data_IF_463225760253
#
_entry.id   IF_463225760253
#
_cell.length_a   1.000
_cell.length_b   1.000
_cell.length_c   1.000
_cell.angle_alpha   90.00
_cell.angle_beta   90.00
_cell.angle_gamma   90.00
#
_symmetry.space_group_name_H-M   'P 1'
#
loop_
_entity.id
_entity.type
_entity.pdbx_description
1 polymer ?
#
# COMPACT_ATOMS: atom_id res chain seq x y z
N UNK A 1 18.73 24.23 1.96
CA UNK A 1 19.04 23.04 1.76
C UNK A 1 18.12 21.72 1.72
N UNK A 2 17.37 20.81 0.80
CA UNK A 2 15.96 20.89 0.88
C UNK A 2 15.59 19.51 1.64
N UNK A 3 14.99 19.74 2.79
CA UNK A 3 14.19 18.84 3.75
C UNK A 3 12.33 18.87 3.20
N UNK A 4 12.73 17.91 2.14
CA UNK A 4 11.17 18.29 1.46
C UNK A 4 10.24 16.76 2.49
N UNK A 5 9.46 17.53 3.09
CA UNK A 5 7.69 16.76 3.24
C UNK A 5 7.51 15.51 3.53
N UNK A 6 8.20 14.86 4.77
CA UNK A 6 7.51 13.54 5.43
C UNK A 6 6.16 13.91 5.64
N UNK A 7 5.53 14.59 4.63
CA UNK A 7 4.03 14.26 4.90
C UNK A 7 3.62 12.62 6.20
N UNK A 8 4.07 12.84 7.08
CA UNK A 8 3.20 12.01 7.91
C UNK A 8 1.85 11.90 8.09
N UNK A 9 0.99 11.10 7.08
CA UNK A 9 -0.28 11.31 7.40
C UNK A 9 -1.37 11.29 8.55
N UNK A 10 -1.17 11.86 9.71
CA UNK A 10 -2.40 11.38 10.52
C UNK A 10 -3.90 10.73 9.62
N UNK A 11 -3.73 9.63 9.23
CA UNK A 11 -4.74 8.99 9.17
C UNK A 11 -6.12 8.66 10.44
N UNK A 12 -6.34 9.98 11.06
CA UNK A 12 -7.41 10.35 11.60
C UNK A 12 -8.78 9.01 10.71
N UNK A 13 -8.58 8.09 10.88
CA UNK A 13 -9.61 6.75 10.00
C UNK A 13 -11.05 7.05 10.87
N UNK A 14 -11.50 7.89 9.96
CA UNK A 14 -13.62 8.18 9.66
C UNK A 14 -13.80 6.98 8.52
N UNK A 15 -12.80 6.39 7.99
CA UNK A 15 -12.59 5.41 6.94
C UNK A 15 -12.49 4.38 7.26
N UNK A 16 -13.14 2.96 7.06
CA UNK A 16 -12.35 1.99 7.24
C UNK A 16 -12.60 0.69 5.90
N UNK A 17 -11.93 -0.15 5.57
CA UNK A 17 -11.46 -0.78 5.17
C UNK A 17 -11.71 -1.92 5.73
N UNK A 18 -12.76 -2.87 5.49
CA UNK A 18 -12.91 -4.36 5.93
C UNK A 18 -11.89 -5.62 5.62
N UNK A 19 -11.42 -5.58 4.85
CA UNK A 19 -10.80 -6.14 3.59
C UNK A 19 -9.65 -6.69 4.20
N UNK A 20 -8.88 -5.89 5.02
CA UNK A 20 -7.61 -6.59 5.07
C UNK A 20 -7.36 -7.80 6.02
N UNK A 21 -6.38 -9.05 5.90
CA UNK A 21 -7.29 -10.18 6.33
C UNK A 21 -6.30 -10.78 7.68
N UNK A 22 -5.28 -10.11 8.47
CA UNK A 22 -5.11 -10.58 9.60
C UNK A 22 -4.62 -9.12 9.96
N UNK A 23 -3.01 -8.49 9.69
CA UNK A 23 -2.84 -7.69 10.81
C UNK A 23 -1.58 -6.55 9.74
N UNK A 24 -1.79 -5.35 9.89
CA UNK A 24 -1.08 -4.71 8.94
C UNK A 24 -0.12 -4.53 9.54
N UNK A 25 1.19 -4.40 8.85
CA UNK A 25 2.58 -3.99 9.70
C UNK A 25 2.71 -2.80 9.07
N UNK A 26 2.42 -2.08 8.29
CA UNK A 26 2.69 -0.62 7.54
C UNK A 26 1.80 -0.16 6.61
N UNK A 27 1.98 1.24 7.01
CA UNK A 27 1.14 2.51 5.79
C UNK A 27 2.46 2.96 5.22
N UNK A 28 2.27 3.30 4.03
CA UNK A 28 2.93 4.29 3.18
C UNK A 28 2.01 4.51 2.00
N UNK A 29 2.21 6.36 1.65
CA UNK A 29 1.17 6.71 0.98
C UNK A 29 2.24 7.78 -0.27
N UNK A 30 1.93 7.26 -1.34
CA UNK A 30 3.09 8.24 -2.42
C UNK A 30 1.53 8.75 -3.73
N UNK A 31 1.21 9.92 -3.95
CA UNK A 31 0.52 10.10 -4.31
C UNK A 31 -1.20 9.86 -4.11
N UNK A 32 -1.73 9.38 -5.12
CA UNK A 32 -3.13 8.81 -4.38
C UNK A 32 -3.37 7.83 -4.42
N UNK A 33 -1.92 6.73 -4.14
CA UNK A 33 -1.93 4.99 -3.64
C UNK A 33 -1.31 5.39 -2.16
N UNK A 34 -2.23 4.42 -1.55
CA UNK A 34 -2.33 3.81 -0.36
C UNK A 34 -1.59 2.57 -0.54
N UNK A 35 -0.15 2.54 0.00
CA UNK A 35 0.76 1.34 -0.17
C UNK A 35 0.37 0.75 1.39
N UNK A 36 -0.43 -0.54 1.65
CA UNK A 36 -0.62 -1.43 3.37
C UNK A 36 -0.20 -2.44 3.16
N UNK A 37 0.89 -3.10 3.95
CA UNK A 37 1.67 -3.94 4.38
C UNK A 37 0.88 -4.65 5.43
N UNK A 38 0.36 -6.45 4.80
CA UNK A 38 0.11 -7.23 5.72
C UNK A 38 1.19 -8.08 6.49
N UNK A 39 1.18 -8.90 7.80
CA UNK A 39 1.87 -9.45 8.30
C UNK A 39 2.21 -11.06 7.59
N UNK A 40 0.99 -11.55 6.87
CA UNK A 40 1.21 -12.77 5.87
C UNK A 40 0.32 -12.49 4.57
N UNK A 41 -0.28 -11.97 4.32
CA UNK A 41 -1.09 -11.63 3.06
C UNK A 41 -0.11 -10.52 2.27
N UNK A 42 1.38 -10.16 2.33
CA UNK A 42 2.16 -9.44 1.52
C UNK A 42 1.92 -7.66 1.44
N UNK A 43 1.55 -7.29 0.02
CA UNK A 43 1.25 -5.99 -0.17
C UNK A 43 0.03 -5.86 -0.97
N UNK A 44 -0.67 -5.03 -0.02
CA UNK A 44 -1.75 -4.45 -1.03
C UNK A 44 -2.08 -2.89 -1.59
N UNK A 45 -2.48 -2.35 -2.36
CA UNK A 45 -2.61 -1.75 -3.07
C UNK A 45 -3.98 -1.19 -3.56
N UNK A 46 -4.09 0.66 -2.70
CA UNK A 46 -5.61 1.03 -1.85
C UNK A 46 -5.10 2.41 -2.50
N UNK A 47 -6.65 2.84 -2.69
CA UNK A 47 -6.87 4.25 -3.49
C UNK A 47 -7.75 4.27 -2.17
N UNK A 48 -8.00 5.80 -1.95
CA UNK A 48 -8.54 6.99 -1.31
C UNK A 48 -9.59 7.38 -2.30
N UNK A 49 -11.08 6.93 -2.61
CA UNK A 49 -12.43 7.59 -2.86
C UNK A 49 -13.04 8.60 -2.28
N UNK A 50 -12.69 10.23 -2.48
CA UNK A 50 -13.37 10.85 -1.72
C UNK A 50 -14.32 11.32 -1.96
N UNK A 51 -14.68 11.06 -2.82
CA UNK A 51 -16.72 11.49 -3.34
C UNK A 51 -17.70 10.14 -2.48
N UNK A 52 -17.20 8.97 -2.16
CA UNK A 52 -17.55 8.19 -1.73
C UNK A 52 -17.03 7.58 0.39
N UNK A 53 -16.28 8.51 0.34
CA UNK A 53 -15.44 8.33 1.23
C UNK A 53 -15.27 7.33 1.54
N UNK A 54 -14.09 6.36 0.93
CA UNK A 54 -14.07 5.01 0.63
C UNK A 54 -12.64 4.67 0.73
N UNK A 55 -11.76 3.32 1.19
CA UNK A 55 -10.73 2.77 0.75
C UNK A 55 -10.96 1.74 -0.37
N UNK A 56 -10.64 1.51 -1.28
CA UNK A 56 -10.71 0.23 -2.07
C UNK A 56 -9.23 0.07 -2.31
N UNK A 57 -9.22 -1.61 -2.07
CA UNK A 57 -8.32 -1.95 -2.46
C UNK A 57 -8.45 -2.52 -4.01
N UNK A 58 -7.55 -2.36 -4.79
CA UNK A 58 -7.51 -2.18 -6.22
C UNK A 58 -6.32 -3.08 -6.95
N UNK A 59 -5.38 -3.62 -6.31
CA UNK A 59 -4.36 -5.03 -6.51
C UNK A 59 -3.79 -5.00 -4.88
N UNK A 60 -3.87 -6.44 -5.58
CA UNK A 60 -2.88 -7.10 -4.47
C UNK A 60 -1.59 -8.23 -5.00
N UNK A 61 -0.88 -8.60 -4.13
CA UNK A 61 -0.37 -9.54 -4.23
C UNK A 61 -0.25 -10.94 -4.14
N UNK A 62 -0.65 -11.68 -4.94
CA UNK A 62 -0.97 -13.06 -5.17
C UNK A 62 -0.26 -14.09 -4.05
N UNK A 63 0.83 -13.92 -3.71
CA UNK A 63 1.40 -14.65 -3.05
C UNK A 63 1.60 -14.02 -1.54
N UNK A 64 1.73 -14.89 -0.57
CA UNK A 64 1.35 -14.70 0.92
C UNK A 64 3.15 -14.47 1.51
N UNK A 65 3.07 -13.08 1.62
CA UNK A 65 4.71 -12.66 2.28
C UNK A 65 4.28 -12.54 4.01
N UNK A 66 5.67 -12.54 4.67
CA UNK A 66 5.53 -12.16 6.35
C UNK A 66 6.04 -11.22 6.37
N UNK A 67 5.58 -10.23 5.85
CA UNK A 67 6.02 -8.79 5.85
C UNK A 67 6.24 -7.87 7.25
N UNK A 68 7.77 -7.59 7.49
CA UNK A 68 8.32 -6.72 8.24
C UNK A 68 8.35 -5.55 7.83
N UNK A 69 8.58 -5.25 6.63
CA UNK A 69 9.21 -4.11 6.56
C UNK A 69 8.64 -3.85 4.65
N UNK A 70 8.40 -2.37 4.05
CA UNK A 70 8.69 -2.69 3.20
C UNK A 70 9.50 -0.81 2.46
N UNK A 71 9.46 -0.64 1.32
CA UNK A 71 10.39 0.57 0.83
C UNK A 71 9.24 0.80 -0.44
N UNK A 72 9.11 2.42 -0.81
CA UNK A 72 7.99 2.03 -2.12
C UNK A 72 9.48 2.78 -2.57
N UNK A 73 9.91 2.15 -4.30
CA UNK A 73 10.40 2.49 -4.92
C UNK A 73 10.43 3.46 -6.27
N UNK A 74 9.03 3.19 -6.61
CA UNK A 74 8.43 3.63 -7.57
C UNK A 74 7.03 4.25 -7.24
N UNK A 75 5.93 4.40 -8.24
CA UNK A 75 4.82 4.87 -8.37
C UNK A 75 4.05 3.21 -8.50
N UNK A 76 4.63 1.81 -8.86
CA UNK A 76 3.93 1.00 -9.02
C UNK A 76 4.67 0.17 -8.46
N UNK A 77 5.83 0.24 -8.06
CA UNK A 77 6.46 -0.65 -7.55
C UNK A 77 7.34 -0.46 -5.71
N UNK A 78 7.30 -1.62 -4.92
CA UNK A 78 7.76 -2.00 -3.82
C UNK A 78 8.28 -2.15 -3.60
N UNK A 79 9.57 -2.10 -2.80
CA UNK A 79 10.71 -3.52 -2.52
C UNK A 79 10.07 -3.94 -0.84
N UNK A 80 9.85 -5.29 -0.55
CA UNK A 80 9.48 -5.81 0.44
C UNK A 80 10.09 -6.61 1.25
N UNK A 81 10.44 -6.70 2.41
CA UNK A 81 11.08 -7.76 2.81
C UNK A 81 10.30 -8.40 4.19
N UNK A 82 10.58 -10.10 4.26
CA UNK A 82 10.21 -10.79 5.30
C UNK A 82 11.14 -10.83 6.42
N UNK A 83 10.00 -11.71 7.36
CA UNK A 83 10.49 -12.31 8.50
C UNK A 83 11.51 -13.57 8.74
N UNK A 84 11.95 -14.01 7.30
CA UNK A 84 12.42 -14.99 6.86
C UNK A 84 14.10 -14.59 6.41
N UNK A 85 14.19 -13.20 6.47
CA UNK A 85 15.57 -12.85 5.53
C UNK A 85 15.02 -12.60 3.77
N UNK A 86 14.27 -13.11 3.42
CA UNK A 86 13.80 -12.91 1.66
C UNK A 86 12.99 -11.37 1.55
N UNK A 87 13.74 -10.83 0.29
CA UNK A 87 13.68 -9.51 -0.25
C UNK A 87 13.04 -9.85 -1.28
N UNK A 88 11.80 -9.11 -1.82
CA UNK A 88 11.07 -9.56 -3.19
C UNK A 88 11.04 -8.01 -3.72
N UNK A 89 10.52 -8.10 -4.97
CA UNK A 89 10.31 -6.46 -5.91
C UNK A 89 8.75 -6.81 -6.11
N UNK A 90 7.58 -6.17 -5.60
CA UNK A 90 6.55 -6.59 -5.84
C UNK A 90 5.71 -5.35 -7.14
N UNK A 91 5.95 -5.39 -7.98
CA UNK A 91 5.14 -4.26 -9.01
C UNK A 91 3.48 -4.49 -9.43
N UNK A 92 2.62 -3.33 -9.07
CA UNK A 92 1.37 -2.81 -9.55
C UNK A 92 1.34 -2.90 -11.08
N UNK A 93 0.97 -3.97 -11.80
CA UNK A 93 0.91 -3.89 -13.09
C UNK A 93 -0.32 -3.33 -13.34
N UNK A 94 -1.07 -2.35 -12.84
CA UNK A 94 -2.03 -1.42 -13.64
C UNK A 94 -2.10 -0.72 -14.28
N UNK A 95 -1.22 -0.65 -15.32
CA UNK A 95 -1.36 0.89 -16.00
C UNK A 95 -2.78 1.92 -15.80
N UNK A 96 -2.17 2.84 -15.13
CA UNK A 96 -3.35 3.52 -14.78
C UNK A 96 -4.04 4.16 -15.90
N UNK A 97 -5.24 3.42 -16.22
CA UNK A 97 -6.25 3.61 -17.57
C UNK A 97 -7.39 2.70 -16.56
N UNK A 98 -7.96 3.17 -15.39
CA UNK A 98 -9.40 3.53 -14.84
C UNK A 98 -9.54 5.03 -14.88
N UNK A 99 -9.52 5.87 -16.07
CA UNK A 99 -9.92 7.11 -16.79
C UNK A 99 -11.76 6.68 -16.77
N UNK A 100 -12.34 6.50 -15.28
CA UNK A 100 -13.76 6.85 -15.86
C UNK A 100 -14.60 6.88 -14.29
N UNK A 101 -14.93 7.73 -14.40
CA UNK A 101 -15.95 8.49 -13.36
C UNK A 101 -15.26 8.40 -11.84
#
# INVERSE_FOLDING_TARGET
>A
MMWHHTTTIRLVVYVGCWNFPVQITGIQSTGQRIIVTDSQESVHFVRYRKAENQLVIFCDDTTPRYVTTCCVLDYNTVAVGDKFGSISIVSSMIRTCFYSS
#
